data_IF_191178846130
#
_entry.id   IF_191178846130
#
_cell.length_a   1.000
_cell.length_b   1.000
_cell.length_c   1.000
_cell.angle_alpha   90.00
_cell.angle_beta   90.00
_cell.angle_gamma   90.00
#
_symmetry.space_group_name_H-M   'P 1'
#
loop_
_entity.id
_entity.type
_entity.pdbx_description
1 polymer ?
#
# COMPACT_ATOMS: atom_id res chain seq x y z
N UNK A 1 12.18 -4.02 -28.78
CA UNK A 1 12.35 -2.60 -27.67
C UNK A 1 11.05 -2.44 -26.71
N UNK A 2 10.91 -3.43 -25.84
CA UNK A 2 9.62 -3.50 -24.54
C UNK A 2 9.35 -2.14 -24.81
N UNK A 3 8.29 -1.73 -25.13
CA UNK A 3 7.50 -0.68 -25.20
C UNK A 3 7.73 -0.80 -23.45
N UNK A 4 7.90 0.59 -22.69
CA UNK A 4 7.82 1.01 -21.34
C UNK A 4 6.68 1.43 -20.65
N UNK A 5 5.66 0.97 -21.57
CA UNK A 5 4.33 1.28 -21.30
C UNK A 5 3.85 1.71 -19.53
N UNK A 6 4.54 0.98 -18.38
CA UNK A 6 4.32 0.92 -16.82
C UNK A 6 5.20 2.61 -16.67
N UNK A 7 6.25 3.34 -17.06
CA UNK A 7 6.34 4.67 -17.55
C UNK A 7 5.36 5.63 -17.64
N UNK A 8 4.21 5.32 -18.54
CA UNK A 8 3.82 6.05 -18.98
C UNK A 8 2.32 6.50 -17.79
N UNK A 9 2.23 5.33 -17.17
CA UNK A 9 1.44 5.55 -15.78
C UNK A 9 1.66 6.18 -14.97
N UNK A 10 2.76 7.19 -15.18
CA UNK A 10 3.68 7.49 -13.80
C UNK A 10 3.21 9.26 -13.88
N UNK A 11 2.51 9.93 -12.64
CA UNK A 11 2.19 11.00 -12.76
C UNK A 11 2.93 11.73 -11.71
N UNK A 12 3.63 12.89 -12.08
CA UNK A 12 4.88 13.53 -10.88
C UNK A 12 4.02 14.61 -10.14
N UNK A 13 3.90 14.13 -8.74
CA UNK A 13 3.31 15.04 -7.68
C UNK A 13 4.34 16.78 -7.42
N UNK A 14 5.43 16.12 -6.86
CA UNK A 14 6.66 17.22 -7.00
C UNK A 14 6.36 17.95 -8.32
N UNK A 15 6.62 19.27 -8.64
CA UNK A 15 6.91 20.12 -9.65
C UNK A 15 8.60 19.65 -10.30
N UNK A 16 8.75 19.43 -11.43
CA UNK A 16 9.85 19.39 -11.86
C UNK A 16 10.50 18.21 -11.69
N UNK A 17 10.65 17.33 -11.25
CA UNK A 17 11.37 15.73 -11.00
C UNK A 17 10.83 14.97 -12.30
N UNK A 18 11.85 14.51 -12.98
CA UNK A 18 11.34 13.26 -13.84
C UNK A 18 11.35 11.98 -13.03
N UNK A 19 10.81 10.64 -13.58
CA UNK A 19 10.81 9.19 -13.17
C UNK A 19 12.62 9.05 -13.34
N UNK A 20 13.12 9.35 -14.49
CA UNK A 20 14.61 8.93 -14.66
C UNK A 20 15.35 9.82 -13.16
N UNK A 21 15.09 10.24 -12.91
CA UNK A 21 15.89 11.33 -11.42
C UNK A 21 16.36 10.28 -10.26
N UNK A 22 15.55 8.81 -10.74
CA UNK A 22 15.07 7.72 -9.60
C UNK A 22 15.37 6.89 -9.82
N UNK A 23 15.94 6.52 -10.73
CA UNK A 23 16.50 5.45 -11.39
C UNK A 23 17.44 4.77 -10.56
N UNK A 24 17.38 3.47 -9.70
CA UNK A 24 18.74 2.87 -9.48
C UNK A 24 18.71 2.99 -7.98
N UNK A 25 17.64 4.33 -7.45
CA UNK A 25 18.12 4.80 -5.89
C UNK A 25 17.21 4.15 -5.04
N UNK A 26 18.28 3.23 -4.57
CA UNK A 26 17.92 2.11 -3.23
C UNK A 26 17.17 2.77 -2.13
N UNK A 27 17.44 3.91 -2.24
CA UNK A 27 16.34 4.29 -0.72
C UNK A 27 15.18 4.80 -1.05
N UNK A 28 14.32 4.28 -2.07
CA UNK A 28 12.83 4.91 -2.54
C UNK A 28 12.11 3.53 -1.64
N UNK A 29 10.56 4.17 -1.36
CA UNK A 29 9.54 3.81 -0.76
C UNK A 29 8.55 3.12 -1.10
N UNK A 30 7.42 2.56 -1.41
CA UNK A 30 6.81 2.23 -3.01
C UNK A 30 5.63 2.13 -1.65
N UNK A 31 4.54 2.21 -2.09
CA UNK A 31 3.13 1.59 -1.31
C UNK A 31 1.91 1.12 -2.51
N UNK A 32 2.10 -0.10 -2.58
CA UNK A 32 1.11 -0.75 -3.50
C UNK A 32 -0.28 -0.31 -3.18
N UNK A 33 -1.13 0.19 -4.07
CA UNK A 33 -2.69 0.51 -3.51
C UNK A 33 -3.58 -0.06 -4.30
N UNK A 34 -4.41 -1.31 -3.82
CA UNK A 34 -4.90 -1.96 -5.24
C UNK A 34 -6.25 -0.64 -5.53
N UNK A 35 -6.77 -0.07 -4.55
CA UNK A 35 -7.90 0.78 -4.62
C UNK A 35 -6.84 2.26 -4.58
N UNK A 36 -7.54 3.57 -5.45
CA UNK A 36 -6.75 4.52 -5.36
C UNK A 36 -6.73 5.55 -3.77
N UNK A 37 -7.24 5.25 -2.64
CA UNK A 37 -6.73 5.34 -1.08
C UNK A 37 -6.57 4.35 -0.47
N UNK A 38 -6.29 3.00 -0.93
CA UNK A 38 -5.45 2.18 0.37
C UNK A 38 -4.28 2.49 0.88
N UNK A 39 -3.52 2.99 -0.13
CA UNK A 39 -1.81 3.99 0.45
C UNK A 39 -1.78 4.69 1.55
N UNK A 40 -2.81 5.74 1.50
CA UNK A 40 -2.68 6.86 2.82
C UNK A 40 -3.85 5.63 4.03
N UNK A 41 -4.78 5.45 3.40
CA UNK A 41 -5.27 4.45 4.60
C UNK A 41 -4.30 3.34 5.43
N UNK A 42 -3.53 2.46 4.75
CA UNK A 42 -2.44 1.68 5.39
C UNK A 42 -1.11 2.05 5.51
N UNK A 43 -0.48 3.15 5.04
CA UNK A 43 0.83 3.08 4.98
C UNK A 43 0.86 4.94 5.37
N UNK A 44 -0.32 5.66 5.43
CA UNK A 44 0.01 6.99 4.83
C UNK A 44 1.15 7.79 5.93
N UNK A 45 1.16 7.38 7.26
CA UNK A 45 1.78 7.66 8.32
C UNK A 45 3.37 7.23 7.80
N UNK A 46 3.85 6.43 7.44
CA UNK A 46 5.34 6.00 7.18
C UNK A 46 5.77 6.68 5.76
N UNK A 47 4.81 7.06 4.81
CA UNK A 47 4.69 7.53 3.62
C UNK A 47 5.59 8.88 3.94
N UNK A 48 4.51 10.04 4.97
CA UNK A 48 5.03 10.83 5.62
C UNK A 48 6.23 10.99 5.82
N UNK A 49 6.74 10.33 6.98
CA UNK A 49 7.77 9.81 7.87
C UNK A 49 9.29 10.16 6.41
N UNK A 50 8.86 9.34 5.53
CA UNK A 50 9.63 9.25 4.58
C UNK A 50 9.88 10.24 3.76
N UNK A 51 8.91 10.82 3.36
CA UNK A 51 9.16 11.81 2.39
C UNK A 51 9.79 13.19 3.42
N UNK A 52 9.55 13.31 4.73
CA UNK A 52 10.05 14.27 5.48
C UNK A 52 11.68 14.27 5.69
N UNK A 53 12.09 12.59 5.81
CA UNK A 53 13.32 12.26 5.77
C UNK A 53 14.11 12.02 4.56
N UNK A 54 13.64 12.89 3.16
CA UNK A 54 14.06 13.66 1.51
C UNK A 54 14.08 12.24 0.85
N UNK A 55 13.53 11.02 1.64
CA UNK A 55 13.41 9.41 0.84
C UNK A 55 12.62 9.70 -0.52
N UNK A 56 12.66 9.32 -1.67
CA UNK A 56 11.84 9.34 -2.49
C UNK A 56 10.55 8.11 -2.22
N UNK A 57 9.22 8.81 -1.87
CA UNK A 57 8.03 8.18 -1.94
C UNK A 57 7.45 7.65 -2.92
N UNK A 58 6.54 6.69 -3.40
CA UNK A 58 5.60 6.66 -4.88
C UNK A 58 5.01 5.42 -4.26
N UNK A 59 3.94 5.72 -4.59
CA UNK A 59 2.58 5.23 -4.83
C UNK A 59 1.99 4.48 -6.21
N UNK A 60 1.53 3.04 -5.98
CA UNK A 60 1.26 2.40 -7.41
C UNK A 60 -0.50 1.83 -7.15
N UNK A 61 -1.02 2.88 -7.64
CA UNK A 61 -2.81 2.59 -7.78
C UNK A 61 -3.28 1.72 -8.76
N UNK A 62 -3.77 0.68 -8.41
CA UNK A 62 -3.56 -0.81 -9.50
C UNK A 62 -5.45 -0.36 -10.29
N UNK A 63 -5.93 -0.28 -9.29
CA UNK A 63 -7.45 -0.25 -9.88
C UNK A 63 -8.06 0.83 -9.88
N UNK A 64 -8.92 1.52 -10.46
CA UNK A 64 -9.75 2.64 -10.95
C UNK A 64 -10.44 3.20 -9.92
N UNK A 65 -11.02 1.97 -9.51
CA UNK A 65 -12.16 2.74 -8.19
C UNK A 65 -13.36 3.21 -8.65
N UNK A 66 -13.67 3.19 -9.99
CA UNK A 66 -15.09 2.82 -11.00
C UNK A 66 -16.07 2.54 -10.10
N UNK A 67 -15.97 1.04 -9.29
CA UNK A 67 -17.46 0.44 -8.60
C UNK A 67 -17.32 0.75 -7.20
N UNK A 68 -16.78 2.13 -7.32
CA UNK A 68 -17.11 2.74 -5.73
C UNK A 68 -18.19 2.93 -5.17
N UNK A 69 -18.79 2.84 -3.97
CA UNK A 69 -20.22 3.15 -3.71
C UNK A 69 -20.36 4.92 -3.98
N UNK A 70 -21.83 5.39 -4.26
CA UNK A 70 -22.02 6.60 -4.50
C UNK A 70 -22.89 7.13 -3.57
N UNK A 71 -23.66 6.46 -2.99
CA UNK A 71 -24.50 6.78 -1.69
C UNK A 71 -25.64 8.14 -2.65
N UNK A 72 -26.10 7.45 -3.40
CA UNK A 72 -27.34 8.43 -3.95
C UNK A 72 -26.66 9.48 -5.20
N UNK A 73 -25.53 9.67 -5.57
CA UNK A 73 -24.99 10.66 -6.38
C UNK A 73 -25.72 9.90 -7.74
N UNK A 74 -25.85 10.79 -8.56
CA UNK A 74 -25.98 10.46 -9.86
C UNK A 74 -23.93 10.76 -10.29
N UNK A 75 -23.40 9.82 -10.37
CA UNK A 75 -21.94 10.16 -11.06
C UNK A 75 -21.57 8.68 -11.77
N UNK A 76 -21.05 9.10 -13.30
CA UNK A 76 -21.07 7.95 -13.95
C UNK A 76 -19.80 6.90 -13.75
N UNK A 77 -19.36 5.86 -14.34
CA UNK A 77 -18.28 5.27 -13.94
C UNK A 77 -16.95 6.13 -13.87
N UNK A 78 -16.96 6.83 -15.04
CA UNK A 78 -16.21 7.73 -15.90
C UNK A 78 -15.86 9.02 -14.64
N UNK A 79 -16.67 9.36 -14.60
CA UNK A 79 -16.89 10.19 -13.56
C UNK A 79 -16.20 10.19 -12.39
N UNK A 80 -16.46 8.58 -11.62
CA UNK A 80 -15.73 8.35 -10.57
C UNK A 80 -14.45 8.02 -10.48
N UNK A 81 -14.00 7.37 -12.11
CA UNK A 81 -12.85 7.32 -12.34
C UNK A 81 -11.91 8.26 -12.02
N UNK A 82 -12.06 9.38 -12.53
CA UNK A 82 -12.07 11.13 -12.22
C UNK A 82 -11.56 11.45 -11.32
N UNK A 83 -12.94 11.16 -10.28
CA UNK A 83 -12.53 12.39 -9.23
C UNK A 83 -11.52 11.35 -8.27
N UNK A 84 -11.38 9.88 -8.44
CA UNK A 84 -10.91 8.99 -7.59
C UNK A 84 -9.36 9.26 -7.91
N UNK A 85 -8.60 9.56 -8.91
CA UNK A 85 -6.83 9.81 -9.50
C UNK A 85 -7.08 11.33 -8.84
N UNK A 86 -7.77 11.67 -9.49
CA UNK A 86 -7.67 13.28 -8.72
C UNK A 86 -7.56 13.84 -7.32
N UNK A 87 -8.47 13.07 -6.51
CA UNK A 87 -8.48 12.80 -4.92
C UNK A 87 -7.17 11.99 -4.56
N UNK A 88 -6.60 10.86 -5.31
CA UNK A 88 -5.55 10.42 -4.94
C UNK A 88 -4.22 10.95 -4.99
N UNK A 89 -4.52 11.93 -6.08
CA UNK A 89 -2.85 12.81 -6.57
C UNK A 89 -3.16 13.80 -5.29
N UNK A 90 -4.25 14.90 -4.89
CA UNK A 90 -4.14 15.55 -3.39
C UNK A 90 -3.38 14.60 -2.20
N UNK A 91 -3.98 13.15 -2.08
CA UNK A 91 -3.64 12.72 -0.70
C UNK A 91 -2.32 12.64 -1.26
N UNK A 92 -1.65 12.43 -2.56
CA UNK A 92 0.01 12.25 -2.70
C UNK A 92 0.51 13.18 -2.52
N UNK A 93 -0.01 14.38 -2.81
CA UNK A 93 0.51 15.75 -2.31
C UNK A 93 0.79 15.73 -1.15
N UNK A 94 -0.55 15.68 -0.13
CA UNK A 94 -0.07 15.68 1.38
C UNK A 94 0.98 15.04 2.36
N UNK A 95 1.13 14.06 1.87
CA UNK A 95 2.09 12.68 2.12
C UNK A 95 3.33 13.25 1.91
N UNK A 96 3.50 14.04 1.06
CA UNK A 96 4.54 14.41 0.39
C UNK A 96 5.62 13.43 -0.52
N UNK A 97 4.38 12.23 -1.40
CA UNK A 97 4.89 11.49 -2.52
C UNK A 97 5.36 12.39 -3.85
N UNK A 98 6.74 11.66 -4.42
CA UNK A 98 7.07 12.28 -5.83
C UNK A 98 5.84 12.19 -6.83
N UNK A 99 5.50 11.33 -6.82
CA UNK A 99 4.79 10.40 -7.65
C UNK A 99 4.22 9.00 -7.24
N UNK A 100 2.99 9.18 -8.40
CA UNK A 100 1.95 7.58 -8.41
C UNK A 100 1.84 7.12 -9.67
N UNK A 101 1.99 5.96 -9.73
CA UNK A 101 1.50 5.80 -11.35
C UNK A 101 0.19 4.65 -11.05
N UNK A 102 -0.24 4.64 -12.36
CA UNK A 102 -1.96 4.56 -12.30
C UNK A 102 -2.01 3.89 -13.37
N UNK A 103 -2.36 2.44 -13.19
CA UNK A 103 -2.56 1.27 -14.11
C UNK A 103 -4.01 1.28 -14.34
N UNK A 104 -4.62 1.75 -13.75
CA UNK A 104 -6.43 1.99 -14.45
C UNK A 104 -7.17 0.94 -14.90
N UNK A 105 -7.03 -0.20 -13.38
CA UNK A 105 -7.39 -1.75 -14.06
C UNK A 105 -8.68 -1.63 -13.49
N UNK A 106 -9.51 -2.53 -14.06
CA UNK A 106 -10.96 -2.51 -13.23
C UNK A 106 -10.72 -4.07 -12.57
N UNK A 107 -11.20 -3.73 -11.45
CA UNK A 107 -11.43 -5.41 -10.21
C UNK A 107 -11.64 -6.39 -10.88
N UNK A 108 -12.77 -6.60 -11.56
CA UNK A 108 -12.64 -7.94 -12.84
C UNK A 108 -11.99 -8.35 -13.32
N UNK A 109 -10.87 -7.03 -14.11
CA UNK A 109 -10.07 -7.16 -14.87
C UNK A 109 -8.51 -8.38 -14.69
N UNK A 110 -8.13 -8.41 -13.32
CA UNK A 110 -7.26 -8.29 -12.69
C UNK A 110 -6.94 -10.25 -12.67
N UNK A 111 -8.06 -10.90 -12.86
CA UNK A 111 -8.01 -12.24 -13.65
C UNK A 111 -7.55 -12.99 -14.93
N UNK A 112 -7.73 -11.84 -15.54
CA UNK A 112 -7.51 -11.85 -17.18
C UNK A 112 -5.97 -11.00 -17.60
N UNK A 113 -5.94 -10.72 -18.80
CA UNK A 113 -4.75 -9.88 -19.22
C UNK A 113 -4.23 -8.55 -18.68
N UNK A 114 -5.71 -8.04 -17.61
CA UNK A 114 -5.03 -6.60 -16.88
C UNK A 114 -4.23 -6.99 -15.48
N UNK A 115 -4.42 -8.14 -15.24
CA UNK A 115 -3.35 -8.96 -13.83
C UNK A 115 -1.99 -9.27 -14.55
N UNK A 116 -2.08 -9.72 -16.05
CA UNK A 116 -0.53 -9.99 -16.67
C UNK A 116 0.29 -8.15 -16.80
N UNK A 117 -1.05 -7.36 -17.40
CA UNK A 117 -0.14 -5.88 -17.71
C UNK A 117 0.29 -5.94 -15.92
N UNK A 118 -0.44 -5.51 -15.48
CA UNK A 118 -0.14 -5.08 -13.86
C UNK A 118 1.28 -5.67 -13.19
N UNK A 119 1.56 -7.42 -13.69
CA UNK A 119 2.76 -7.48 -12.82
C UNK A 119 3.95 -7.61 -13.77
N UNK A 120 3.58 -7.61 -15.20
CA UNK A 120 5.03 -7.12 -15.82
C UNK A 120 5.13 -5.28 -15.62
N UNK A 121 4.31 -4.78 -15.92
CA UNK A 121 4.28 -3.06 -15.23
C UNK A 121 5.18 -2.86 -13.60
N UNK A 122 4.75 -3.88 -12.65
CA UNK A 122 5.44 -3.73 -11.02
C UNK A 122 6.52 -4.63 -11.75
N UNK A 123 7.05 -5.79 -12.13
CA UNK A 123 8.10 -5.90 -12.49
C UNK A 123 9.19 -4.65 -13.22
N UNK A 124 8.75 -3.87 -14.20
CA UNK A 124 10.15 -2.95 -15.09
C UNK A 124 9.98 -2.11 -14.04
N UNK A 125 8.61 -1.93 -12.93
CA UNK A 125 9.03 -0.80 -12.37
C UNK A 125 9.73 -0.85 -11.05
N UNK A 126 9.67 -1.83 -10.58
CA UNK A 126 10.56 -2.55 -9.62
C UNK A 126 12.07 -2.54 -9.66
N UNK A 127 12.43 -3.12 -11.01
CA UNK A 127 13.51 -2.86 -11.25
C UNK A 127 14.29 -1.68 -12.02
N UNK A 128 13.37 -0.68 -12.20
CA UNK A 128 13.95 0.57 -12.64
C UNK A 128 14.58 1.45 -11.15
N UNK A 129 13.54 1.68 -10.11
CA UNK A 129 13.50 1.93 -9.14
C UNK A 129 14.29 1.86 -7.76
N UNK A 130 14.74 -0.15 -7.94
CA UNK A 130 15.08 -0.87 -6.60
C UNK A 130 14.68 -0.58 -5.84
N UNK A 131 13.45 -0.85 -5.03
CA UNK A 131 12.84 0.29 -3.88
C UNK A 131 13.80 -0.47 -3.03
N UNK A 132 14.15 0.18 -1.58
CA UNK A 132 14.31 -0.36 -0.22
C UNK A 132 13.15 -0.87 0.44
N UNK A 133 12.09 -0.16 0.54
CA UNK A 133 10.99 -0.91 1.40
C UNK A 133 9.96 -0.85 0.35
N UNK A 134 8.99 -1.92 0.40
CA UNK A 134 7.50 -2.18 -0.75
C UNK A 134 6.43 -2.32 0.64
N UNK A 135 5.53 -1.70 0.75
CA UNK A 135 4.45 -1.79 1.29
C UNK A 135 3.05 -2.55 0.77
N UNK A 136 2.51 -3.21 1.11
CA UNK A 136 1.25 -3.86 0.22
C UNK A 136 0.18 -4.24 1.27
N UNK A 137 -0.78 -4.66 0.34
CA UNK A 137 -1.70 -5.22 1.40
C UNK A 137 -1.04 -6.75 1.81
N UNK A 138 -1.50 -6.86 3.56
CA UNK A 138 -1.10 -8.41 4.00
C UNK A 138 -2.46 -9.68 3.55
N UNK A 139 -1.75 -10.67 3.61
CA UNK A 139 -2.47 -11.84 3.29
C UNK A 139 -3.53 -12.35 4.49
N UNK A 140 -4.31 -11.45 5.49
CA UNK A 140 -5.03 -11.31 6.48
C UNK A 140 -6.24 -10.25 5.99
N UNK A 141 -6.04 -9.72 4.30
CA UNK A 141 -6.98 -8.73 4.06
C UNK A 141 -8.14 -9.60 3.60
N UNK A 142 -9.27 -8.83 3.92
CA UNK A 142 -11.18 -9.63 3.63
C UNK A 142 -11.73 -8.98 1.95
N UNK A 143 -10.74 -8.80 1.13
CA UNK A 143 -11.12 -8.46 0.11
C UNK A 143 -10.03 -8.94 -1.34
N UNK A 144 -11.13 -9.57 -1.82
CA UNK A 144 -10.25 -10.25 -3.16
C UNK A 144 -9.47 -9.43 -3.87
N UNK A 145 -9.71 -8.45 -4.60
CA UNK A 145 -8.65 -7.54 -5.00
C UNK A 145 -7.39 -7.12 -4.35
N UNK A 146 -7.76 -6.82 -2.78
CA UNK A 146 -6.45 -6.45 -2.14
C UNK A 146 -5.59 -8.38 -2.50
N UNK A 147 -6.13 -9.53 -1.97
CA UNK A 147 -5.17 -10.68 -2.07
C UNK A 147 -4.58 -10.94 -3.77
N UNK A 148 -5.57 -10.34 -4.90
CA UNK A 148 -5.16 -10.44 -6.15
C UNK A 148 -4.08 -9.59 -6.28
N UNK A 149 -3.77 -8.63 -6.22
CA UNK A 149 -2.62 -7.21 -6.13
C UNK A 149 -1.90 -7.86 -5.35
N UNK A 150 -1.43 -8.36 -3.94
CA UNK A 150 -0.49 -8.76 -2.96
C UNK A 150 -0.18 -10.24 -3.95
N UNK A 151 -0.58 -10.96 -4.86
CA UNK A 151 0.02 -11.82 -5.41
C UNK A 151 0.54 -11.34 -6.66
N UNK A 152 0.00 -10.50 -7.64
CA UNK A 152 0.13 -9.69 -8.26
C UNK A 152 2.00 -9.11 -8.11
N UNK A 153 2.00 -8.91 -7.22
CA UNK A 153 3.14 -8.22 -7.04
C UNK A 153 4.26 -8.58 -6.20
N UNK A 154 3.47 -9.88 -5.20
CA UNK A 154 4.71 -10.69 -4.82
C UNK A 154 5.50 -11.49 -5.95
N UNK A 155 4.88 -12.14 -7.24
CA UNK A 155 5.38 -12.17 -8.58
C UNK A 155 6.46 -11.65 -8.97
N UNK A 156 5.93 -10.27 -9.17
CA UNK A 156 6.54 -9.32 -9.90
C UNK A 156 8.03 -9.31 -8.74
N UNK A 157 7.85 -9.03 -7.12
CA UNK A 157 8.98 -8.51 -6.45
C UNK A 157 9.82 -10.15 -6.58
N UNK A 158 9.26 -11.11 -6.33
CA UNK A 158 10.50 -12.79 -6.70
C UNK A 158 10.96 -12.61 -8.33
N UNK A 159 10.56 -12.06 -9.04
CA UNK A 159 11.25 -12.12 -10.58
C UNK A 159 12.29 -11.26 -10.02
N UNK A 160 12.51 -10.03 -9.62
CA UNK A 160 13.58 -8.82 -9.78
C UNK A 160 14.88 -9.73 -9.25
N UNK A 161 16.07 -8.86 -9.91
CA UNK A 161 17.65 -9.41 -9.26
C UNK A 161 17.31 -8.71 -7.90
N UNK A 162 18.62 -8.90 -7.03
CA UNK A 162 18.98 -9.00 -6.05
C UNK A 162 19.82 -7.47 -6.29
N UNK A 163 19.43 -6.12 -5.08
CA UNK A 163 18.78 -6.62 -3.79
C UNK A 163 17.45 -6.58 -3.65
N UNK A 164 16.59 -7.23 -3.06
CA UNK A 164 15.57 -7.06 -2.67
C UNK A 164 15.05 -6.64 -1.90
N UNK A 165 14.26 -5.71 -1.53
CA UNK A 165 13.68 -4.95 -0.86
C UNK A 165 13.37 -5.32 0.39
N UNK A 166 12.36 -4.64 1.48
CA UNK A 166 12.13 -4.97 2.78
C UNK A 166 10.44 -5.15 2.40
N UNK A 167 10.11 -6.39 3.02
CA UNK A 167 8.70 -6.14 2.69
C UNK A 167 7.75 -6.35 3.53
N UNK A 168 6.52 -5.08 3.63
CA UNK A 168 5.34 -5.10 4.77
C UNK A 168 4.36 -5.26 4.33
N UNK A 169 3.09 -5.95 4.94
CA UNK A 169 2.19 -5.87 4.76
C UNK A 169 1.06 -5.38 5.55
N UNK A 170 0.05 -4.40 5.10
CA UNK A 170 -0.66 -3.26 5.59
C UNK A 170 -2.22 -3.74 5.76
N UNK A 171 -3.11 -3.81 6.80
CA UNK A 171 -4.34 -4.51 6.75
C UNK A 171 -5.61 -2.80 6.89
N UNK A 172 -6.20 -3.00 5.69
CA UNK A 172 -7.76 -2.30 6.38
C UNK A 172 -9.03 -2.84 6.58
N UNK A 173 -8.92 -4.61 6.06
CA UNK A 173 -10.24 -5.13 6.54
C UNK A 173 -9.92 -6.26 7.12
N UNK A 174 -8.37 -6.53 8.12
CA UNK A 174 -8.27 -6.92 8.93
C UNK A 174 -7.65 -6.96 10.09
N UNK A 175 -7.20 -7.71 11.24
CA UNK A 175 -6.40 -7.44 11.90
C UNK A 175 -5.24 -8.59 11.83
N UNK A 176 -3.84 -8.16 12.15
CA UNK A 176 -2.87 -9.23 12.10
C UNK A 176 -3.07 -10.08 13.51
N UNK A 177 -3.41 -11.60 13.14
CA UNK A 177 -3.08 -12.21 14.11
C UNK A 177 -2.17 -13.32 13.81
N UNK A 178 -1.25 -14.06 15.13
CA UNK A 178 -0.28 -14.78 15.12
C UNK A 178 1.23 -14.39 15.57
N UNK A 179 2.03 -14.63 15.70
CA UNK A 179 3.33 -14.34 15.83
C UNK A 179 4.74 -13.82 15.20
N UNK A 180 4.15 -13.41 13.83
CA UNK A 180 5.27 -12.98 12.87
C UNK A 180 5.77 -11.58 12.94
N UNK A 181 6.67 -11.60 12.92
CA UNK A 181 7.46 -10.30 13.34
C UNK A 181 6.03 -8.56 12.56
N UNK A 182 6.18 -7.81 13.47
CA UNK A 182 5.24 -6.81 13.19
C UNK A 182 6.27 -5.95 13.00
N UNK A 183 6.68 -4.58 12.38
CA UNK A 183 6.73 -3.78 12.11
C UNK A 183 6.21 -2.28 12.45
N UNK A 184 6.23 -1.84 14.03
CA UNK A 184 5.15 -0.88 14.69
C UNK A 184 6.10 0.48 13.80
N UNK A 185 5.03 1.28 13.14
CA UNK A 185 5.86 2.72 13.31
C UNK A 185 5.62 3.85 14.18
N UNK A 186 5.79 4.74 14.95
CA UNK A 186 5.34 5.31 15.19
C UNK A 186 5.00 6.94 14.78
N UNK A 187 4.00 6.83 14.20
CA UNK A 187 3.49 8.04 13.80
C UNK A 187 2.59 8.63 14.57
N UNK A 188 2.23 9.51 15.49
CA UNK A 188 2.12 10.06 16.72
C UNK A 188 2.34 11.84 15.88
N UNK A 189 3.37 11.98 15.60
CA UNK A 189 4.01 13.38 14.78
C UNK A 189 3.16 13.48 13.51
N UNK A 190 2.37 12.77 13.13
CA UNK A 190 2.22 12.49 11.58
C UNK A 190 0.72 12.36 11.41
N UNK A 191 -0.41 12.34 12.75
CA UNK A 191 -1.69 11.40 12.31
C UNK A 191 -2.44 12.50 11.91
N UNK A 192 -2.07 14.04 12.16
CA UNK A 192 -3.04 15.01 11.59
C UNK A 192 -3.04 15.00 9.80
N UNK A 193 -1.67 15.16 9.41
CA UNK A 193 -1.36 14.91 7.98
C UNK A 193 -1.86 13.81 7.77
N UNK A 194 -1.90 12.53 7.93
CA UNK A 194 -2.53 11.20 7.10
C UNK A 194 -4.00 11.53 7.80
N UNK A 195 -4.47 11.85 8.36
CA UNK A 195 -5.84 12.53 8.46
C UNK A 195 -6.68 13.08 7.36
N UNK A 196 -5.67 14.35 7.38
CA UNK A 196 -5.84 15.15 5.90
C UNK A 196 -5.88 14.41 4.25
N UNK A 197 -4.81 13.84 4.50
CA UNK A 197 -4.33 12.81 3.34
C UNK A 197 -5.62 11.67 2.75
N UNK A 198 -5.88 11.03 3.47
CA UNK A 198 -7.51 10.38 4.22
C UNK A 198 -8.96 10.69 3.65
N UNK A 199 -8.49 11.99 4.07
CA UNK A 199 -9.78 12.88 3.24
C UNK A 199 -9.76 13.79 1.99
N UNK A 200 -8.75 13.78 1.70
CA UNK A 200 -8.78 14.33 0.29
C UNK A 200 -9.58 12.99 -0.77
N UNK A 201 -9.83 11.74 -0.08
CA UNK A 201 -10.96 11.01 -0.82
C UNK A 201 -12.18 11.32 -0.49
N UNK A 202 -12.42 12.31 -0.71
CA UNK A 202 -14.00 12.91 -0.73
C UNK A 202 -15.31 12.39 -0.96
N UNK A 203 -14.98 11.66 -2.13
CA UNK A 203 -16.23 11.02 -2.57
C UNK A 203 -16.24 9.96 -1.98
N UNK A 204 -14.69 8.77 -1.81
CA UNK A 204 -15.24 7.94 -0.29
C UNK A 204 -15.83 8.19 0.74
N UNK A 205 -15.06 9.19 1.67
CA UNK A 205 -15.65 9.79 2.96
C UNK A 205 -17.18 9.85 2.78
N UNK A 206 -17.71 10.48 1.74
CA UNK A 206 -19.12 11.22 1.52
C UNK A 206 -19.66 9.69 1.66
N UNK A 207 -19.75 8.25 1.92
CA UNK A 207 -20.27 7.13 2.20
C UNK A 207 -19.49 6.37 3.20
N UNK A 208 -18.35 6.54 3.50
CA UNK A 208 -18.07 5.44 5.24
C UNK A 208 -16.85 6.62 5.48
N UNK A 209 -17.19 6.87 7.08
CA UNK A 209 -15.94 7.56 8.02
C UNK A 209 -14.82 7.11 7.96
N UNK A 210 -13.52 6.87 7.09
CA UNK A 210 -12.42 6.08 6.67
C UNK A 210 -11.45 7.08 7.73
N UNK A 211 -11.93 8.40 7.95
CA UNK A 211 -10.80 9.74 8.47
C UNK A 211 -10.82 9.19 10.05
N UNK A 212 -12.31 8.51 10.42
CA UNK A 212 -12.67 8.82 12.18
C UNK A 212 -12.14 6.83 12.19
N UNK A 213 -12.44 6.04 11.22
CA UNK A 213 -11.67 4.45 11.46
C UNK A 213 -10.29 4.50 11.35
N UNK A 214 -9.38 5.33 10.83
CA UNK A 214 -7.99 4.99 10.69
C UNK A 214 -7.32 5.80 11.97
N UNK A 215 -7.94 6.92 12.18
CA UNK A 215 -7.60 7.75 13.40
C UNK A 215 -7.94 6.95 14.66
N UNK A 216 -9.35 5.91 15.09
CA UNK A 216 -9.25 4.68 16.27
C UNK A 216 -8.35 3.97 15.85
N UNK A 217 -8.20 3.18 14.86
CA UNK A 217 -7.28 2.27 14.46
C UNK A 217 -5.62 2.42 15.08
N UNK A 218 -5.19 3.57 14.38
CA UNK A 218 -3.85 3.67 14.82
C UNK A 218 -3.71 4.00 16.59
N UNK A 219 -4.35 4.58 17.14
CA UNK A 219 -4.54 4.80 18.21
C UNK A 219 -4.93 3.42 18.97
N UNK A 220 -5.97 2.50 18.60
CA UNK A 220 -6.42 0.51 19.28
C UNK A 220 -4.26 0.47 18.71
N UNK A 221 -4.45 0.56 17.86
CA UNK A 221 -3.40 -0.29 17.85
C UNK A 221 -1.74 -0.14 18.76
N UNK A 222 -1.90 1.21 18.80
CA UNK A 222 -0.57 2.08 19.79
C UNK A 222 -0.92 1.16 21.17
N UNK A 223 -2.05 1.56 21.61
CA UNK A 223 -2.61 1.12 22.90
C UNK A 223 -2.43 -0.57 23.35
N UNK A 224 -3.03 -1.36 22.23
CA UNK A 224 -3.24 -3.14 22.55
C UNK A 224 -2.16 -3.65 21.88
N UNK A 225 -1.15 -2.97 21.98
CA UNK A 225 0.52 -3.87 21.25
C UNK A 225 1.33 -4.61 21.88
N UNK A 226 1.38 -3.86 22.67
CA UNK A 226 2.11 -4.45 24.17
C UNK A 226 1.41 -4.27 25.44
N UNK A 227 1.33 -5.82 26.02
CA UNK A 227 0.35 -5.54 27.26
C UNK A 227 1.16 -5.56 28.10
N UNK A 228 2.54 -5.89 28.41
CA UNK A 228 3.68 -5.77 29.49
C UNK A 228 4.46 -4.48 29.75
N UNK A 229 4.15 -3.84 28.63
CA UNK A 229 4.83 -2.62 28.50
C UNK A 229 4.00 -0.98 28.52
N UNK A 230 4.57 0.07 29.19
CA UNK A 230 4.18 1.35 28.94
C UNK A 230 3.92 1.94 27.34
N UNK A 231 3.08 2.43 27.05
CA UNK A 231 2.48 3.23 25.75
C UNK A 231 3.44 4.14 25.19
N UNK A 232 4.41 3.25 24.23
CA UNK A 232 5.59 4.65 23.31
C UNK A 232 5.03 5.33 22.61
N UNK A 233 3.62 5.55 22.21
CA UNK A 233 3.21 6.48 21.10
C UNK A 233 1.90 6.23 21.41
N UNK A 234 1.02 7.64 20.52
CA UNK A 234 -0.51 8.15 20.87
C UNK A 234 -0.86 7.23 19.78
N UNK A 235 -0.12 7.11 18.52
CA UNK A 235 -0.89 6.48 17.10
C UNK A 235 0.57 5.45 16.42
N UNK A 236 -0.04 4.54 15.71
CA UNK A 236 0.91 4.02 15.55
C UNK A 236 0.26 2.98 14.16
N UNK A 237 1.46 2.61 12.90
CA UNK A 237 1.11 2.16 11.92
C UNK A 237 1.49 0.51 12.52
N UNK A 238 1.00 -0.47 12.12
CA UNK A 238 1.30 -2.00 12.14
C UNK A 238 1.52 -2.39 11.02
N UNK A 239 2.32 -2.69 10.64
CA UNK A 239 2.79 -4.00 9.44
C UNK A 239 3.01 -5.47 9.72
N UNK A 240 2.55 -5.80 8.98
CA UNK A 240 3.53 -7.52 8.66
C UNK A 240 4.38 -7.95 8.30
N UNK A 241 5.81 -7.94 8.83
CA UNK A 241 6.54 -8.24 7.97
C UNK A 241 6.77 -9.47 7.32
N UNK A 242 6.93 -9.38 5.93
CA UNK A 242 6.57 -10.40 4.85
C UNK A 242 7.62 -10.59 3.79
N UNK A 243 8.93 -10.28 4.32
CA UNK A 243 10.12 -10.25 3.51
C UNK A 243 10.37 -11.73 3.26
N UNK A 244 10.57 -12.68 4.20
CA UNK A 244 10.54 -14.05 3.98
C UNK A 244 9.64 -14.81 2.61
N UNK A 245 9.04 -14.05 2.56
CA UNK A 245 8.29 -14.56 1.34
C UNK A 245 9.12 -14.19 -0.11
N UNK A 246 9.90 -13.32 -0.24
CA UNK A 246 11.02 -13.02 -1.04
C UNK A 246 11.83 -14.17 -0.87
N UNK A 247 12.36 -14.27 -0.10
CA UNK A 247 13.30 -15.17 0.86
C UNK A 247 13.94 -16.39 0.46
N UNK A 248 12.59 -16.91 0.48
CA UNK A 248 11.83 -18.51 0.50
C UNK A 248 10.98 -18.65 -0.34
N UNK A 249 11.55 -18.72 -2.19
CA UNK A 249 10.98 -19.26 -3.06
C UNK A 249 9.72 -19.82 -3.45
N UNK A 250 9.51 -20.86 -2.42
CA UNK A 250 8.97 -21.62 -2.55
C UNK A 250 7.16 -21.28 -1.38
N UNK A 251 7.99 -20.55 -0.04
CA UNK A 251 6.89 -20.17 0.56
C UNK A 251 5.63 -19.16 -0.41
N UNK A 252 4.07 -20.17 0.22
CA UNK A 252 3.15 -19.81 -0.74
C UNK A 252 2.45 -18.53 0.55
N UNK A 253 1.70 -17.69 0.06
CA UNK A 253 1.05 -17.19 1.28
C UNK A 253 -0.06 -18.03 2.26
N UNK A 254 -0.60 -18.79 1.64
CA UNK A 254 -1.39 -19.80 2.38
C UNK A 254 -0.48 -20.37 3.55
N UNK A 255 0.67 -21.18 3.40
CA UNK A 255 1.78 -21.70 4.12
C UNK A 255 2.18 -20.32 4.96
N UNK A 256 2.32 -19.19 4.53
CA UNK A 256 2.96 -18.27 5.33
C UNK A 256 1.65 -17.46 6.75
N UNK A 257 0.67 -17.79 6.06
CA UNK A 257 -0.40 -17.77 6.93
C UNK A 257 -0.43 -18.91 7.89
N UNK A 258 -0.64 -20.35 7.67
CA UNK A 258 -0.92 -21.38 8.01
C UNK A 258 0.60 -21.61 8.80
N UNK A 259 1.73 -21.45 8.88
CA UNK A 259 2.90 -21.42 9.81
C UNK A 259 2.66 -20.52 11.25
N UNK A 260 2.03 -19.30 11.12
CA UNK A 260 1.73 -18.07 11.84
C UNK A 260 0.67 -18.42 12.93
N UNK A 261 -0.36 -18.94 11.98
CA UNK A 261 -1.15 -19.73 13.53
C UNK A 261 -0.94 -20.34 13.45
N UNK A 262 -0.29 -21.74 12.77
CA UNK A 262 0.12 -22.35 14.41
C UNK A 262 1.27 -22.33 15.03
N UNK A 263 2.29 -21.33 14.89
CA UNK A 263 3.24 -20.53 15.67
C UNK A 263 2.34 -20.22 17.19
N UNK A 264 1.40 -19.05 17.14
CA UNK A 264 0.52 -19.17 18.26
C UNK A 264 -0.37 -19.65 18.73
N UNK A 265 -0.68 -20.77 17.96
CA UNK A 265 -1.55 -22.26 18.66
C UNK A 265 -0.22 -22.75 19.51
N UNK A 266 0.90 -23.04 19.45
CA UNK A 266 1.79 -23.58 20.38
C UNK A 266 2.61 -22.64 21.31
N UNK A 267 2.59 -21.53 20.92
CA UNK A 267 3.37 -20.15 21.89
C UNK A 267 1.81 -20.55 23.14
N UNK A 268 0.76 -20.00 23.09
CA UNK A 268 -0.58 -19.29 23.40
C UNK A 268 -1.37 -20.70 23.99
N UNK A 269 -1.55 -21.89 23.38
CA UNK A 269 -2.56 -22.48 23.72
C UNK A 269 -2.15 -24.36 24.10
#
# INVERSE_FOLDING_TARGET
MEKIFWKEKFIAIQERKSLDEFRGRGESLVVISPHPDDDVLGAGGVMIEAAEKGRAVFSVTVTDGRGSPRKGRDISDEEMVEFREKESMAALKVVGAMGGFYFRVKSSDLEGEGGQEVEQGLKGLFEWLTPSEVFLPAPYERHKTHQRVTGLSLEALRSMAAPKPSLFGYSLWGWFFGEKQRLVRDISPFIRKKVEAVLAHATQIAYKNYQQGILGRNNAEAIFWESHEIQKASFVETFLNMTELLERKNLSLDDFIREDVESFIRSFL
#
